data_IF_952442742183
#
_entry.id   IF_952442742183
#
_cell.length_a   1.000
_cell.length_b   1.000
_cell.length_c   1.000
_cell.angle_alpha   90.00
_cell.angle_beta   90.00
_cell.angle_gamma   90.00
#
_symmetry.space_group_name_H-M   'P 1'
#
loop_
_entity.id
_entity.type
_entity.pdbx_description
1 polymer ?
#
# COMPACT_ATOMS: atom_id res chain seq x y z
N UNK A 1 -12.27 6.03 2.35
CA UNK A 1 -13.75 6.40 2.50
C UNK A 1 -13.74 6.99 1.32
N UNK A 2 -14.43 6.95 0.33
CA UNK A 2 -15.05 7.65 -0.60
C UNK A 2 -15.33 8.98 -0.47
N UNK A 3 -16.40 9.01 0.85
CA UNK A 3 -17.35 10.54 1.48
C UNK A 3 -16.37 10.56 2.66
N UNK A 4 -17.05 11.73 2.86
CA UNK A 4 -16.70 12.46 4.27
C UNK A 4 -17.30 11.98 5.38
N UNK A 5 -17.23 12.16 6.48
CA UNK A 5 -18.73 11.83 7.84
C UNK A 5 -19.41 12.58 7.79
N UNK A 6 -19.27 13.73 7.31
CA UNK A 6 -20.33 15.02 6.70
C UNK A 6 -21.02 15.28 5.89
N UNK A 7 -20.72 14.13 4.74
CA UNK A 7 -21.39 13.88 3.66
C UNK A 7 -21.89 12.86 4.01
N UNK A 8 -21.90 12.03 4.56
CA UNK A 8 -22.88 10.81 5.17
C UNK A 8 -23.91 11.57 5.85
N UNK A 9 -23.70 12.37 6.98
CA UNK A 9 -24.40 12.82 7.97
C UNK A 9 -25.51 13.24 7.26
N UNK A 10 -25.27 14.29 6.06
CA UNK A 10 -26.13 14.86 5.79
C UNK A 10 -26.88 14.05 4.23
N UNK A 11 -26.98 12.84 4.26
CA UNK A 11 -27.43 11.91 3.87
C UNK A 11 -28.62 11.27 4.63
N UNK A 12 -28.20 11.27 6.45
CA UNK A 12 -29.02 10.57 7.00
C UNK A 12 -28.64 9.06 7.23
N UNK A 13 -27.01 9.39 7.30
CA UNK A 13 -26.48 8.16 7.75
C UNK A 13 -25.81 8.45 8.84
N UNK A 14 -26.47 8.02 10.05
CA UNK A 14 -25.85 8.53 11.45
C UNK A 14 -25.08 7.09 11.86
N UNK A 15 -25.01 5.90 11.12
CA UNK A 15 -23.81 5.16 12.25
C UNK A 15 -23.67 4.02 11.10
N UNK A 16 -22.07 3.85 11.03
CA UNK A 16 -21.58 2.34 10.29
C UNK A 16 -21.17 1.49 11.61
N UNK A 17 -21.45 0.09 11.16
CA UNK A 17 -21.15 -1.09 11.96
C UNK A 17 -21.03 -2.28 10.80
N UNK A 18 -20.00 -2.63 11.61
CA UNK A 18 -19.64 -4.63 10.85
C UNK A 18 -20.74 -5.33 11.02
N UNK A 19 -20.92 -6.21 10.02
CA UNK A 19 -22.19 -6.79 10.17
C UNK A 19 -21.42 -8.42 11.32
N UNK A 20 -20.29 -8.43 11.36
CA UNK A 20 -19.61 -9.53 11.70
C UNK A 20 -19.19 -9.13 13.40
N UNK A 21 -19.71 -7.64 13.80
CA UNK A 21 -19.11 -7.14 15.39
C UNK A 21 -20.21 -7.67 15.93
N UNK A 22 -20.15 -8.38 17.23
CA UNK A 22 -21.03 -8.91 18.55
C UNK A 22 -21.66 -8.04 19.29
N UNK A 23 -20.80 -6.75 19.34
CA UNK A 23 -21.37 -5.70 20.40
C UNK A 23 -22.16 -4.56 19.68
N UNK A 24 -22.86 -5.24 18.74
CA UNK A 24 -24.06 -3.81 18.09
C UNK A 24 -25.04 -3.77 18.62
N UNK A 25 -25.66 -2.90 19.00
CA UNK A 25 -27.18 -2.21 19.70
C UNK A 25 -27.85 -2.74 18.89
N UNK A 26 -28.86 -3.25 19.75
CA UNK A 26 -30.75 -2.81 19.35
C UNK A 26 -31.54 -1.57 18.96
N UNK A 27 -31.44 -0.70 17.96
CA UNK A 27 -31.80 0.26 17.27
C UNK A 27 -33.06 0.11 16.33
N UNK A 28 -34.18 -0.10 17.08
CA UNK A 28 -35.47 -0.41 16.08
C UNK A 28 -35.91 0.75 15.53
N UNK A 29 -35.90 2.16 15.62
CA UNK A 29 -36.11 3.52 15.05
C UNK A 29 -35.46 3.41 14.18
N UNK A 30 -33.96 2.71 13.92
CA UNK A 30 -33.17 2.99 12.53
C UNK A 30 -33.60 2.03 11.39
N UNK A 31 -33.30 2.30 10.18
CA UNK A 31 -33.28 1.31 9.16
C UNK A 31 -31.91 1.31 8.65
N UNK A 32 -31.72 -0.38 8.09
CA UNK A 32 -29.99 -0.65 7.37
C UNK A 32 -30.05 -0.91 6.43
N UNK A 33 -29.33 -0.31 5.81
CA UNK A 33 -28.42 -0.09 4.65
C UNK A 33 -26.84 -1.20 4.69
N UNK A 34 -27.26 -2.66 3.90
CA UNK A 34 -26.50 -3.50 4.30
C UNK A 34 -26.00 -4.00 2.99
N UNK A 35 -24.39 -3.56 2.79
CA UNK A 35 -23.86 -3.77 1.36
C UNK A 35 -22.68 -4.78 2.03
N UNK A 36 -22.71 -5.78 0.77
CA UNK A 36 -21.95 -7.34 1.13
C UNK A 36 -21.38 -7.54 0.20
N UNK A 37 -20.55 -8.10 0.50
CA UNK A 37 -19.84 -9.35 -0.90
C UNK A 37 -20.86 -10.88 -0.82
N UNK A 38 -21.14 -11.66 -2.09
CA UNK A 38 -22.34 -12.65 -1.77
C UNK A 38 -20.95 -13.61 -1.72
N UNK A 39 -20.32 -13.87 -0.48
CA UNK A 39 -19.58 -14.58 0.00
C UNK A 39 -20.58 -15.64 1.63
N UNK A 40 -20.43 -16.77 1.11
CA UNK A 40 -20.85 -18.05 2.56
C UNK A 40 -21.08 -17.38 3.82
N UNK A 41 -19.99 -16.97 4.12
CA UNK A 41 -19.75 -16.26 5.42
C UNK A 41 -20.88 -15.06 5.83
N UNK A 42 -20.56 -14.16 4.72
CA UNK A 42 -21.79 -13.11 4.67
C UNK A 42 -22.80 -13.44 5.05
N UNK A 43 -23.59 -14.14 3.92
CA UNK A 43 -24.76 -14.67 4.08
C UNK A 43 -25.12 -15.15 5.31
N UNK A 44 -24.66 -16.08 6.03
CA UNK A 44 -24.68 -17.04 7.12
C UNK A 44 -24.78 -15.64 8.57
N UNK A 45 -23.80 -14.72 8.41
CA UNK A 45 -24.14 -13.39 9.05
C UNK A 45 -25.42 -12.50 9.26
N UNK A 46 -25.96 -12.59 7.58
CA UNK A 46 -27.42 -12.28 7.68
C UNK A 46 -28.61 -12.67 7.91
N UNK A 47 -28.23 -14.28 7.87
CA UNK A 47 -29.21 -15.13 8.22
C UNK A 47 -29.40 -14.98 9.65
N UNK A 48 -28.39 -14.86 10.24
CA UNK A 48 -28.37 -14.50 11.87
C UNK A 48 -29.17 -13.09 11.97
N UNK A 49 -28.64 -12.36 11.85
CA UNK A 49 -28.99 -10.86 11.64
C UNK A 49 -30.35 -10.91 11.85
N UNK A 50 -31.44 -10.99 10.11
CA UNK A 50 -32.52 -11.30 9.73
C UNK A 50 -33.29 -12.75 11.36
N UNK A 51 -32.33 -13.46 11.69
CA UNK A 51 -33.45 -14.24 12.76
C UNK A 51 -33.73 -13.41 14.00
N UNK A 52 -32.72 -12.27 13.98
CA UNK A 52 -32.70 -11.66 15.45
C UNK A 52 -31.88 -9.82 15.05
N UNK A 53 -33.72 -9.44 14.57
CA UNK A 53 -32.89 -8.17 13.36
C UNK A 53 -32.81 -7.01 14.78
N UNK A 54 -31.91 -6.37 14.33
CA UNK A 54 -31.71 -4.92 15.44
C UNK A 54 -32.36 -3.94 14.79
N UNK A 55 -32.74 -3.70 13.45
CA UNK A 55 -33.09 -2.45 12.76
C UNK A 55 -34.59 -2.60 12.60
N UNK A 56 -35.53 -1.71 12.01
CA UNK A 56 -36.66 -1.72 12.09
C UNK A 56 -36.77 -2.47 10.52
N UNK A 57 -35.79 -1.88 9.43
CA UNK A 57 -36.31 -2.54 8.31
C UNK A 57 -34.57 -2.45 7.88
N UNK A 58 -34.88 -3.51 6.59
CA UNK A 58 -33.25 -3.80 5.69
C UNK A 58 -33.19 -3.73 4.30
N UNK A 59 -32.42 -3.04 4.03
CA UNK A 59 -32.23 -3.05 2.56
C UNK A 59 -30.30 -3.37 2.34
N UNK A 60 -30.84 -4.60 1.51
CA UNK A 60 -29.58 -5.31 1.02
C UNK A 60 -29.12 -5.38 0.21
N UNK A 61 -28.21 -4.74 -0.05
CA UNK A 61 -26.93 -5.10 -1.35
C UNK A 61 -25.99 -5.84 -1.15
N UNK A 62 -26.15 -6.72 -2.43
CA UNK A 62 -24.95 -7.84 -3.05
C UNK A 62 -23.46 -6.81 -4.03
N UNK A 63 -22.54 -6.65 -3.75
CA UNK A 63 -21.52 -6.08 -4.51
C UNK A 63 -21.46 -7.17 -5.80
N UNK A 64 -22.26 -8.45 -5.93
CA UNK A 64 -21.76 -9.26 -6.79
C UNK A 64 -23.04 -10.13 -6.98
N UNK A 65 -23.44 -10.85 -8.06
CA UNK A 65 -24.41 -11.57 -8.49
C UNK A 65 -24.63 -13.16 -7.10
N UNK A 66 -25.52 -13.28 -6.54
CA UNK A 66 -25.67 -14.00 -5.38
C UNK A 66 -26.65 -15.26 -6.11
N UNK A 67 -26.48 -16.56 -5.17
CA UNK A 67 -26.87 -17.93 -5.69
C UNK A 67 -28.33 -17.54 -5.28
N UNK A 68 -29.18 -17.94 -6.04
CA UNK A 68 -30.98 -18.37 -6.30
C UNK A 68 -31.01 -19.04 -4.42
N UNK A 69 -30.23 -19.94 -4.56
CA UNK A 69 -30.16 -20.75 -2.88
C UNK A 69 -29.85 -20.02 -1.68
N UNK A 70 -28.54 -19.21 -1.91
CA UNK A 70 -28.89 -17.93 -0.66
C UNK A 70 -29.82 -16.66 -0.47
N UNK A 71 -30.11 -16.30 -1.36
CA UNK A 71 -31.52 -15.58 -1.54
C UNK A 71 -32.58 -16.46 -0.80
N UNK A 72 -33.27 -17.61 -1.20
CA UNK A 72 -34.09 -18.51 -0.62
C UNK A 72 -33.80 -18.46 1.07
N UNK A 73 -32.44 -19.02 1.37
CA UNK A 73 -32.25 -19.50 2.75
C UNK A 73 -32.27 -17.68 3.38
N UNK A 74 -32.07 -16.74 2.93
CA UNK A 74 -32.36 -15.44 3.26
C UNK A 74 -33.65 -14.67 3.47
N UNK A 75 -34.86 -15.24 2.46
CA UNK A 75 -36.38 -14.86 2.14
C UNK A 75 -36.96 -16.26 3.34
N UNK A 76 -36.24 -17.22 4.29
CA UNK A 76 -36.55 -18.25 4.92
C UNK A 76 -36.27 -17.61 6.53
N UNK A 77 -35.11 -17.09 6.31
CA UNK A 77 -34.82 -16.56 7.55
C UNK A 77 -35.29 -14.86 8.00
N UNK A 78 -36.17 -14.38 7.22
CA UNK A 78 -37.11 -13.36 7.76
C UNK A 78 -38.14 -13.47 7.60
N UNK A 79 -38.21 -14.25 9.05
CA UNK A 79 -39.18 -14.22 9.63
C UNK A 79 -40.31 -13.14 10.54
N UNK A 80 -39.48 -12.01 10.24
CA UNK A 80 -40.42 -10.87 11.02
C UNK A 80 -40.38 -9.92 9.47
N UNK A 81 -40.36 -10.20 8.45
CA UNK A 81 -40.61 -9.60 7.67
C UNK A 81 -39.75 -8.22 7.59
N UNK A 82 -38.82 -8.12 7.64
CA UNK A 82 -38.34 -6.86 8.08
C UNK A 82 -37.32 -6.12 6.86
N UNK A 83 -37.19 -7.41 5.86
CA UNK A 83 -36.39 -7.06 4.60
C UNK A 83 -37.41 -6.39 3.56
N UNK A 84 -36.90 -4.68 3.34
CA UNK A 84 -37.81 -3.92 2.48
C UNK A 84 -37.51 -4.55 0.95
N UNK A 85 -35.30 -4.88 0.90
CA UNK A 85 -35.45 -5.22 -1.06
C UNK A 85 -34.15 -5.83 -0.56
N UNK A 86 -34.02 -6.79 -0.95
CA UNK A 86 -32.61 -7.19 -2.10
C UNK A 86 -32.29 -7.30 -3.84
N UNK A 87 -31.33 -6.16 -3.53
CA UNK A 87 -30.55 -6.26 -4.86
C UNK A 87 -29.18 -6.07 -4.90
N UNK A 88 -29.30 -6.56 -6.79
CA UNK A 88 -27.53 -6.43 -6.73
C UNK A 88 -27.43 -4.75 -7.35
N UNK A 89 -26.33 -4.55 -6.79
CA UNK A 89 -25.85 -3.40 -7.22
C UNK A 89 -25.51 -3.07 -8.54
N UNK A 90 -24.99 -4.00 -8.91
CA UNK A 90 -24.01 -3.83 -10.62
C UNK A 90 -25.85 -3.69 -11.53
N UNK A 91 -26.66 -4.43 -11.36
CA UNK A 91 -27.91 -4.43 -12.27
C UNK A 91 -28.92 -3.91 -12.68
N UNK A 92 -28.91 -2.99 -11.10
CA UNK A 92 -29.92 -1.89 -11.41
C UNK A 92 -29.26 -0.69 -11.12
N UNK A 93 -28.01 -0.66 -10.83
CA UNK A 93 -27.65 0.97 -10.47
C UNK A 93 -26.57 1.12 -12.42
N UNK A 94 -26.58 0.81 -13.14
CA UNK A 94 -26.12 1.11 -14.52
C UNK A 94 -25.37 1.91 -14.49
N UNK A 95 -26.42 3.34 -14.45
CA UNK A 95 -26.15 4.48 -14.47
C UNK A 95 -24.69 5.10 -13.45
N UNK A 96 -24.74 4.60 -12.55
CA UNK A 96 -23.17 4.66 -11.80
C UNK A 96 -22.01 3.80 -11.92
N UNK A 97 -22.29 3.12 -12.83
CA UNK A 97 -21.05 2.32 -14.13
C UNK A 97 -21.19 2.72 -15.14
N UNK A 98 -22.00 3.43 -15.64
CA UNK A 98 -22.10 3.76 -17.39
C UNK A 98 -20.93 5.01 -16.92
N UNK A 99 -19.68 4.53 -17.04
CA UNK A 99 -18.16 5.59 -17.29
C UNK A 99 -18.34 5.99 -19.01
N UNK A 100 -18.17 7.50 -19.10
CA UNK A 100 -18.20 8.25 -20.07
C UNK A 100 -16.98 7.41 -21.19
N UNK A 101 -17.97 7.03 -22.09
CA UNK A 101 -16.98 6.27 -23.67
C UNK A 101 -16.16 7.05 -23.92
N UNK A 102 -14.93 6.36 -23.74
CA UNK A 102 -13.48 6.84 -23.70
C UNK A 102 -13.28 6.16 -25.57
N UNK A 103 -12.92 6.76 -25.94
CA UNK A 103 -12.30 6.39 -27.69
C UNK A 103 -11.12 4.98 -27.59
N UNK A 104 -10.30 4.82 -26.31
CA UNK A 104 -9.39 4.25 -26.02
C UNK A 104 -10.36 3.21 -24.44
N UNK A 105 -10.27 2.09 -24.58
CA UNK A 105 -11.11 1.60 -23.17
C UNK A 105 -9.99 1.27 -22.11
N UNK A 106 -10.27 1.72 -20.98
CA UNK A 106 -8.87 1.48 -20.07
C UNK A 106 -8.16 0.57 -20.14
N UNK A 107 -7.17 0.62 -19.54
CA UNK A 107 -6.23 -0.59 -19.38
C UNK A 107 -5.84 -1.10 -17.92
N UNK A 108 -6.31 -2.62 -17.48
CA UNK A 108 -5.55 -2.91 -16.82
C UNK A 108 -4.80 -3.85 -16.37
N UNK A 109 -3.50 -3.41 -15.58
CA UNK A 109 -2.14 -4.36 -15.17
C UNK A 109 -2.01 -4.55 -14.21
N UNK A 110 -1.81 -5.94 -14.07
CA UNK A 110 -1.65 -6.81 -13.23
C UNK A 110 -0.16 -7.25 -13.17
N UNK A 111 0.42 -6.93 -11.42
CA UNK A 111 1.68 -7.30 -11.23
C UNK A 111 1.27 -8.21 -10.03
N UNK A 112 2.90 -8.91 -10.20
CA UNK A 112 3.01 -9.68 -9.27
C UNK A 112 3.88 -8.55 -8.29
N UNK A 113 3.88 -8.77 -6.73
CA UNK A 113 5.15 -8.02 -6.00
C UNK A 113 6.45 -8.97 -5.83
N UNK A 114 6.32 -10.30 -6.08
CA UNK A 114 7.96 -10.91 -6.20
C UNK A 114 8.34 -10.17 -7.61
N UNK A 115 7.82 -9.65 -8.08
CA UNK A 115 8.41 -9.35 -9.13
C UNK A 115 9.55 -8.07 -8.73
N UNK A 116 9.32 -7.32 -7.46
CA UNK A 116 9.84 -6.47 -7.02
C UNK A 116 9.54 -6.30 -5.44
N UNK A 117 10.57 -7.80 -4.97
CA UNK A 117 11.02 -8.08 -3.17
C UNK A 117 11.30 -6.87 -2.72
N UNK A 118 12.16 -5.60 -3.34
CA UNK A 118 12.97 -5.09 -3.24
C UNK A 118 12.30 -3.68 -2.36
N UNK A 119 11.57 -2.82 -2.55
CA UNK A 119 10.97 -1.67 -2.74
C UNK A 119 9.74 -1.87 -1.06
N UNK A 120 9.53 -2.87 -1.01
CA UNK A 120 8.61 -3.21 0.32
C UNK A 120 9.51 -3.07 1.35
N UNK A 121 10.90 -3.58 1.32
CA UNK A 121 11.83 -3.60 2.10
C UNK A 121 12.68 -2.19 2.53
N UNK A 122 12.61 -1.09 2.05
CA UNK A 122 13.63 0.11 2.24
C UNK A 122 12.62 0.81 2.71
N UNK A 123 12.97 1.85 3.85
CA UNK A 123 12.55 2.79 4.26
C UNK A 123 12.16 3.73 3.92
N UNK A 124 10.97 4.48 3.32
CA UNK A 124 10.40 5.71 3.02
C UNK A 124 10.37 6.55 3.27
N UNK A 125 10.72 7.25 3.17
CA UNK A 125 11.14 8.89 3.80
C UNK A 125 9.99 10.14 3.16
N UNK A 126 9.00 9.76 2.85
CA UNK A 126 7.39 10.62 2.69
C UNK A 126 6.91 10.70 4.45
N UNK A 127 6.10 11.81 4.33
CA UNK A 127 5.40 11.77 5.56
C UNK A 127 4.66 10.61 6.04
N UNK A 128 3.58 10.55 4.91
CA UNK A 128 2.55 9.64 4.88
C UNK A 128 2.79 8.12 5.19
N UNK A 129 3.97 7.86 4.37
CA UNK A 129 4.65 6.85 4.69
C UNK A 129 5.59 6.40 6.03
N UNK A 130 6.18 7.05 6.31
CA UNK A 130 6.78 6.94 7.84
C UNK A 130 6.00 7.14 8.90
N UNK A 131 4.64 8.19 8.93
CA UNK A 131 3.87 8.08 9.88
C UNK A 131 3.00 6.61 9.95
N UNK A 132 2.74 6.13 8.75
CA UNK A 132 2.15 4.54 8.38
C UNK A 132 3.02 3.57 9.36
N UNK A 133 4.29 3.83 8.93
CA UNK A 133 5.15 2.78 8.76
C UNK A 133 5.99 2.78 11.00
N UNK A 134 6.66 3.95 11.59
CA UNK A 134 6.85 4.73 12.59
C UNK A 134 5.50 4.02 13.62
N UNK A 135 4.54 4.82 13.38
CA UNK A 135 3.92 5.00 14.21
C UNK A 135 2.29 4.34 14.00
N UNK A 136 2.27 3.28 12.81
CA UNK A 136 0.42 3.17 12.80
C UNK A 136 -0.27 3.81 12.47
N UNK A 137 -0.92 3.60 10.83
CA UNK A 137 -2.47 4.46 10.70
C UNK A 137 -3.33 3.02 10.54
N UNK A 138 -4.24 3.42 11.36
CA UNK A 138 -5.66 2.16 11.60
C UNK A 138 -7.14 2.98 11.49
N UNK A 139 -7.30 3.10 10.10
CA UNK A 139 -8.75 4.17 9.92
C UNK A 139 -8.61 4.86 9.88
N UNK A 140 -7.45 6.23 9.21
CA UNK A 140 -6.86 7.60 9.52
C UNK A 140 -6.63 7.52 11.09
N UNK A 141 -6.51 6.94 11.39
CA UNK A 141 -6.25 6.92 13.15
C UNK A 141 -4.58 6.73 13.47
N UNK A 142 -4.48 7.69 14.59
CA UNK A 142 -2.76 7.61 14.89
C UNK A 142 -2.95 7.72 15.99
N UNK A 143 -2.24 6.52 16.98
CA UNK A 143 -2.29 6.80 18.40
C UNK A 143 -0.98 6.76 18.76
N UNK A 144 -0.68 8.16 19.46
CA UNK A 144 0.39 8.80 20.19
C UNK A 144 0.11 8.57 21.76
N UNK A 145 -0.95 7.65 21.75
CA UNK A 145 -1.14 7.51 23.95
C UNK A 145 0.79 7.36 24.79
N UNK A 146 1.40 6.73 24.22
CA UNK A 146 2.66 6.10 24.29
C UNK A 146 3.74 7.03 24.31
N UNK A 147 3.73 8.17 23.70
CA UNK A 147 4.59 9.50 23.85
C UNK A 147 4.05 9.95 24.77
N UNK A 148 5.73 10.18 25.70
CA UNK A 148 5.52 11.08 27.13
C UNK A 148 5.44 12.34 26.55
N UNK A 149 4.60 13.11 27.67
CA UNK A 149 4.23 14.59 27.58
C UNK A 149 3.36 15.09 26.77
N UNK A 150 2.93 13.85 26.05
CA UNK A 150 1.51 14.37 25.01
C UNK A 150 0.70 14.84 26.18
N UNK A 151 -0.12 15.96 25.50
CA UNK A 151 -1.64 16.42 25.89
C UNK A 151 -2.98 14.98 25.61
N UNK A 152 -3.86 15.27 26.71
CA UNK A 152 -5.41 14.12 26.16
C UNK A 152 -5.47 13.96 24.71
N UNK A 153 -5.67 16.04 24.49
CA UNK A 153 -6.31 16.06 23.26
C UNK A 153 -5.82 15.63 22.10
N UNK A 154 -4.19 15.26 21.82
CA UNK A 154 -3.17 14.72 21.04
C UNK A 154 -2.83 13.34 21.03
N UNK A 155 -3.55 12.73 22.40
CA UNK A 155 -3.38 11.17 21.95
C UNK A 155 -3.44 10.51 21.53
N UNK A 156 -4.79 10.79 20.49
CA UNK A 156 -5.36 10.13 19.45
C UNK A 156 -5.34 10.77 18.26
N UNK A 157 -4.78 11.39 16.86
CA UNK A 157 -4.67 12.23 15.80
C UNK A 157 -5.32 11.51 14.37
N UNK A 158 -6.31 12.32 14.04
CA UNK A 158 -6.97 11.35 12.68
C UNK A 158 -5.84 12.30 11.90
N UNK A 159 -5.88 11.73 10.94
CA UNK A 159 -5.22 12.22 9.53
C UNK A 159 -5.93 11.39 8.52
N UNK A 160 -6.79 12.56 7.25
CA UNK A 160 -7.35 12.59 6.36
C UNK A 160 -7.32 13.66 5.67
N UNK A 161 -7.06 13.04 4.53
CA UNK A 161 -6.18 14.21 3.51
C UNK A 161 -7.69 15.13 2.95
N UNK A 162 -8.88 14.59 3.09
CA UNK A 162 -10.47 15.11 2.54
C UNK A 162 -10.78 16.65 3.45
N UNK A 163 -10.29 16.14 4.96
CA UNK A 163 -10.51 17.15 6.18
C UNK A 163 -9.50 18.06 6.81
N UNK A 164 -8.01 17.51 5.90
CA UNK A 164 -6.83 18.47 6.88
C UNK A 164 -6.03 18.57 5.25
N UNK A 165 -6.31 19.91 4.85
CA UNK A 165 -5.71 20.62 3.72
C UNK A 165 -3.41 20.75 3.91
N UNK A 166 -3.27 20.59 5.31
CA UNK A 166 -1.85 20.23 5.48
C UNK A 166 -1.74 19.04 5.32
N UNK A 167 -2.27 17.84 5.60
CA UNK A 167 -1.72 16.37 5.29
C UNK A 167 -1.87 16.29 4.08
N UNK A 168 -2.72 16.96 3.25
CA UNK A 168 -3.31 16.68 2.04
C UNK A 168 -1.71 17.09 0.68
N UNK A 169 -1.10 18.42 1.72
CA UNK A 169 -0.47 18.81 0.59
C UNK A 169 1.03 18.38 0.91
N UNK A 170 1.12 18.24 2.06
CA UNK A 170 2.94 17.26 2.63
C UNK A 170 2.66 16.29 2.41
N UNK A 171 1.40 15.15 2.49
CA UNK A 171 1.57 13.80 3.08
C UNK A 171 2.71 12.84 1.72
N UNK A 172 2.70 13.28 0.84
CA UNK A 172 3.45 13.10 -0.39
C UNK A 172 5.09 13.54 -0.30
N UNK A 173 5.16 14.61 0.68
CA UNK A 173 6.33 15.57 0.81
C UNK A 173 7.37 14.88 1.34
N UNK A 174 8.62 14.87 0.78
CA UNK A 174 10.18 13.95 1.94
C UNK A 174 9.94 14.43 3.02
N UNK A 175 10.29 13.88 3.98
CA UNK A 175 10.17 13.99 5.44
C UNK A 175 11.21 15.28 5.69
N UNK A 176 12.44 15.05 4.84
CA UNK A 176 13.39 16.40 5.00
C UNK A 176 12.62 17.54 4.88
N UNK A 177 12.41 17.75 4.16
CA UNK A 177 11.42 18.81 3.72
C UNK A 177 10.29 19.76 4.07
N UNK A 178 9.89 18.44 5.34
CA UNK A 178 8.88 19.23 6.76
C UNK A 178 9.81 18.95 7.88
N UNK A 179 11.01 18.53 7.89
CA UNK A 179 11.29 18.50 9.41
C UNK A 179 12.49 20.05 9.28
N UNK A 180 12.61 20.69 7.92
CA UNK A 180 13.42 21.57 8.13
C UNK A 180 12.96 22.76 8.78
N UNK A 181 11.83 23.30 7.89
CA UNK A 181 10.83 24.93 8.06
C UNK A 181 10.46 24.59 9.85
N UNK A 182 9.95 23.04 10.22
CA UNK A 182 9.10 22.89 11.83
C UNK A 182 10.65 22.83 12.97
N UNK A 183 12.05 22.32 12.09
CA UNK A 183 13.44 22.90 13.10
C UNK A 183 13.33 24.41 13.52
N UNK A 184 13.37 24.91 12.33
CA UNK A 184 14.35 26.10 11.80
C UNK A 184 13.40 27.52 12.07
N UNK A 185 11.87 27.53 11.49
CA UNK A 185 11.06 28.64 12.06
C UNK A 185 10.46 28.95 13.09
N UNK A 186 10.52 30.17 13.82
CA UNK A 186 10.24 30.51 15.26
C UNK A 186 8.34 30.22 14.91
N UNK A 187 8.00 29.24 15.18
CA UNK A 187 6.54 29.27 15.02
C UNK A 187 5.47 30.38 15.44
N UNK A 188 5.72 30.43 16.78
CA UNK A 188 5.36 32.01 17.33
C UNK A 188 5.22 33.11 16.30
N UNK A 189 6.34 33.73 15.46
CA UNK A 189 6.55 34.38 15.15
C UNK A 189 5.90 34.21 13.41
N UNK A 190 5.66 33.26 13.00
CA UNK A 190 5.19 32.54 12.16
C UNK A 190 3.17 32.58 12.23
N UNK A 191 3.01 32.38 13.28
CA UNK A 191 1.40 32.25 13.69
C UNK A 191 0.97 33.79 13.70
N UNK A 192 1.76 34.55 14.63
CA UNK A 192 0.98 36.14 14.60
C UNK A 192 0.96 36.52 13.95
N UNK A 193 1.97 36.24 12.71
CA UNK A 193 1.57 37.03 11.45
C UNK A 193 0.87 36.67 10.40
N UNK A 194 -0.02 35.89 10.79
CA UNK A 194 -1.15 35.09 9.64
C UNK A 194 -2.39 34.76 10.27
N UNK A 195 -3.57 35.47 9.93
CA UNK A 195 -4.71 35.58 11.10
C UNK A 195 -5.35 34.17 10.36
N UNK A 196 -5.43 33.63 9.26
CA UNK A 196 -5.87 32.21 8.53
C UNK A 196 -5.03 31.51 9.08
N UNK A 197 -3.66 31.54 10.41
CA UNK A 197 -3.50 29.83 10.80
C UNK A 197 -3.99 30.40 11.63
N UNK A 198 -4.43 31.11 12.62
CA UNK A 198 -5.36 31.16 13.61
C UNK A 198 -6.28 29.95 13.40
N UNK A 199 -6.92 29.92 12.36
CA UNK A 199 -7.83 28.88 12.46
C UNK A 199 -7.33 27.26 11.58
N UNK A 200 -5.95 27.44 11.31
CA UNK A 200 -5.50 26.15 11.53
C UNK A 200 -4.50 25.85 12.59
N UNK A 201 -4.08 26.50 13.53
CA UNK A 201 -3.43 26.52 14.54
C UNK A 201 -3.76 24.75 15.36
N UNK A 202 -4.95 24.20 15.72
CA UNK A 202 -4.92 23.35 16.12
C UNK A 202 -4.80 22.06 14.92
N UNK A 203 -4.68 22.29 13.73
CA UNK A 203 -4.42 20.84 12.88
C UNK A 203 -2.81 21.42 12.49
N UNK A 204 -2.63 21.97 12.49
CA UNK A 204 -0.65 22.21 12.54
C UNK A 204 -0.11 21.40 13.92
N UNK A 205 -0.55 22.28 15.39
CA UNK A 205 0.14 21.38 16.36
C UNK A 205 -0.13 20.12 16.74
N UNK A 206 -0.92 19.31 16.33
CA UNK A 206 -0.95 17.80 15.80
C UNK A 206 0.42 17.04 14.78
N UNK A 207 0.18 17.93 13.68
CA UNK A 207 1.87 17.94 12.83
C UNK A 207 2.92 17.98 13.34
N UNK A 208 2.58 19.04 13.60
CA UNK A 208 4.28 19.29 14.54
C UNK A 208 4.60 18.01 16.26
N UNK A 209 3.51 17.46 16.31
CA UNK A 209 3.83 16.59 17.42
C UNK A 209 4.01 14.84 16.97
N UNK A 210 2.98 15.06 15.45
CA UNK A 210 3.48 13.87 14.71
C UNK A 210 5.22 13.64 14.60
N UNK A 211 5.32 14.90 13.91
CA UNK A 211 6.63 14.81 13.03
C UNK A 211 7.94 14.81 14.30
N UNK A 212 7.58 15.73 15.15
CA UNK A 212 8.60 15.50 16.65
C UNK A 212 8.81 13.99 17.03
N UNK A 213 7.75 12.75 17.30
CA UNK A 213 7.92 11.46 17.43
C UNK A 213 8.06 10.97 16.06
N UNK A 214 8.53 11.11 14.97
CA UNK A 214 8.89 10.51 14.02
C UNK A 214 10.42 11.25 14.47
N UNK A 215 10.68 11.88 14.50
CA UNK A 215 11.98 12.53 14.73
C UNK A 215 12.73 11.98 15.66
N UNK A 216 12.06 11.94 16.80
CA UNK A 216 12.39 10.81 17.73
C UNK A 216 12.87 9.07 17.32
N UNK A 217 12.03 8.86 16.67
CA UNK A 217 12.19 7.40 16.57
C UNK A 217 13.00 7.37 15.00
N UNK A 218 13.11 7.95 14.39
CA UNK A 218 14.74 7.99 13.37
C UNK A 218 15.72 8.28 14.22
N UNK A 219 15.91 9.14 15.03
CA UNK A 219 17.46 9.18 16.14
C UNK A 219 17.41 8.04 16.95
N UNK A 220 16.50 7.33 17.95
CA UNK A 220 16.89 6.49 18.53
C UNK A 220 16.70 5.01 17.97
N UNK A 221 16.13 4.92 16.53
CA UNK A 221 17.01 3.38 15.93
C UNK A 221 18.14 3.83 14.72
N UNK A 222 18.31 4.75 14.92
CA UNK A 222 19.30 4.93 14.01
C UNK A 222 19.14 5.00 12.40
N UNK A 223 17.57 5.66 11.95
CA UNK A 223 16.83 5.14 10.82
C UNK A 223 17.90 5.48 9.42
N UNK A 224 18.41 6.77 9.46
CA UNK A 224 19.61 7.66 8.93
C UNK A 224 20.61 6.45 8.23
N UNK A 225 21.25 6.46 9.45
CA UNK A 225 22.50 5.17 8.78
C UNK A 225 21.67 3.42 7.98
N UNK A 226 20.63 3.26 8.75
CA UNK A 226 20.08 2.10 8.12
C UNK A 226 19.89 2.22 6.85
N UNK A 227 18.81 3.15 6.23
CA UNK A 227 18.55 3.80 5.30
C UNK A 227 19.49 4.18 4.59
N UNK A 228 20.65 4.89 4.09
CA UNK A 228 22.06 4.37 3.70
C UNK A 228 22.19 3.42 3.21
N UNK A 229 22.35 2.85 4.20
CA UNK A 229 23.10 0.94 3.87
C UNK A 229 21.74 -0.22 2.83
N UNK A 230 20.62 0.48 3.04
CA UNK A 230 19.69 0.02 2.44
C UNK A 230 19.78 0.62 0.84
N UNK A 231 19.70 2.00 0.65
CA UNK A 231 20.02 2.05 -0.64
C UNK A 231 21.57 1.77 -1.06
N UNK A 232 22.21 1.69 -0.57
CA UNK A 232 23.46 0.95 -1.02
C UNK A 232 23.41 -0.73 -1.52
N UNK A 233 22.65 -1.20 -0.30
CA UNK A 233 21.85 -2.51 -1.16
C UNK A 233 21.03 -2.55 -2.08
N UNK A 234 19.91 -1.57 -2.08
CA UNK A 234 19.07 -1.29 -3.54
C UNK A 234 19.95 -1.32 -4.61
N UNK A 235 21.08 -0.52 -5.24
CA UNK A 235 21.22 0.35 -5.60
C UNK A 235 22.96 0.51 -6.46
N UNK A 236 23.62 -0.25 -5.43
CA UNK A 236 24.77 -0.28 -5.81
C UNK A 236 25.34 -1.96 -5.74
N UNK A 237 26.78 -2.25 -6.80
CA UNK A 237 27.35 -3.21 -6.89
C UNK A 237 28.52 -3.96 -6.26
N UNK A 238 28.94 -2.99 -5.24
CA UNK A 238 30.00 -3.19 -4.52
C UNK A 238 29.55 -4.01 -3.35
N UNK A 239 30.19 -5.30 -3.42
CA UNK A 239 29.59 -6.29 -2.50
C UNK A 239 30.34 -5.98 -0.96
N UNK A 240 31.95 -5.79 -1.27
CA UNK A 240 32.54 -5.69 -0.11
C UNK A 240 32.13 -4.93 0.65
N UNK A 241 32.15 -3.64 0.14
CA UNK A 241 31.34 -2.21 1.27
C UNK A 241 29.95 -2.56 1.83
N UNK A 242 29.04 -3.09 1.08
CA UNK A 242 27.74 -3.78 1.48
C UNK A 242 28.07 -4.49 2.63
N UNK A 243 28.95 -5.57 2.53
CA UNK A 243 29.01 -6.48 3.80
C UNK A 243 29.56 -6.13 4.68
N UNK A 244 30.66 -5.16 4.62
CA UNK A 244 31.06 -4.32 5.83
C UNK A 244 30.01 -3.36 6.22
N UNK A 245 29.23 -2.81 6.01
CA UNK A 245 28.39 -1.80 6.15
C UNK A 245 27.00 -2.68 7.16
N UNK A 246 26.68 -3.16 6.19
CA UNK A 246 25.95 -4.62 7.24
C UNK A 246 26.38 -5.19 8.49
N UNK A 247 27.44 -5.95 8.30
CA UNK A 247 27.92 -5.96 9.34
C UNK A 247 28.12 -5.40 10.78
N UNK A 248 28.55 -3.90 10.38
CA UNK A 248 28.66 -2.48 10.97
C UNK A 248 27.05 -2.27 11.77
N UNK A 249 26.39 -2.60 10.67
CA UNK A 249 25.25 -2.24 11.79
C UNK A 249 24.28 -3.08 12.17
N UNK A 250 24.63 -4.28 12.24
CA UNK A 250 24.13 -5.55 12.99
C UNK A 250 25.18 -5.27 14.36
N UNK A 251 26.10 -4.84 14.54
CA UNK A 251 26.59 -4.53 15.78
C UNK A 251 26.53 -3.37 16.64
N UNK A 252 25.23 -2.34 16.00
CA UNK A 252 24.86 -0.84 16.73
C UNK A 252 23.46 -1.81 17.26
N UNK A 253 23.53 -1.32 18.65
CA UNK A 253 22.48 -1.70 19.97
C UNK A 253 21.43 -0.71 18.96
N UNK A 254 21.70 0.50 18.56
CA UNK A 254 20.41 1.11 18.37
C UNK A 254 19.47 0.69 16.99
N UNK A 255 20.11 -0.30 16.28
CA UNK A 255 19.77 -1.14 14.85
C UNK A 255 18.66 -2.15 15.53
N UNK A 256 17.02 -2.16 15.60
CA UNK A 256 16.47 -2.75 15.97
C UNK A 256 16.63 -4.44 15.44
N UNK A 257 15.84 -5.17 16.23
CA UNK A 257 15.67 -6.73 15.39
C UNK A 257 15.13 -6.83 13.92
N UNK A 258 14.17 -5.93 13.97
CA UNK A 258 13.35 -6.05 12.33
C UNK A 258 14.25 -5.04 11.87
N UNK A 259 15.10 -4.15 11.72
CA UNK A 259 15.70 -3.27 10.67
C UNK A 259 16.79 -4.42 10.59
N UNK A 260 17.75 -4.63 11.55
CA UNK A 260 18.61 -6.05 11.10
C UNK A 260 18.09 -6.87 10.49
N UNK A 261 17.22 -7.67 10.34
CA UNK A 261 16.76 -8.76 9.65
C UNK A 261 16.41 -8.02 8.43
N UNK A 262 16.07 -7.26 7.98
CA UNK A 262 15.45 -6.27 6.89
C UNK A 262 17.09 -5.96 5.74
N UNK A 263 18.23 -5.61 6.49
CA UNK A 263 19.01 -5.29 5.88
C UNK A 263 20.00 -6.85 5.20
N UNK A 264 19.43 -7.50 6.36
CA UNK A 264 20.30 -9.25 5.64
C UNK A 264 19.36 -9.79 4.29
N UNK A 265 17.66 -9.02 4.82
CA UNK A 265 16.95 -10.01 3.05
C UNK A 265 17.43 -8.83 1.96
N UNK A 266 17.73 -7.80 2.06
CA UNK A 266 18.13 -7.18 1.10
C UNK A 266 19.24 -7.31 0.67
N UNK A 267 20.53 -7.85 1.76
CA UNK A 267 21.85 -8.86 1.13
C UNK A 267 21.51 -10.00 0.43
N UNK A 268 20.56 -11.26 1.10
CA UNK A 268 20.08 -11.87 0.46
C UNK A 268 19.72 -12.24 -0.98
N UNK A 269 19.24 -11.13 -1.42
CA UNK A 269 18.06 -10.96 -2.53
C UNK A 269 19.09 -9.90 -3.36
N UNK A 270 19.93 -9.26 -3.11
CA UNK A 270 20.99 -8.72 -3.72
C UNK A 270 22.04 -9.38 -4.20
N UNK A 271 22.66 -10.07 -3.46
CA UNK A 271 23.79 -11.30 -3.01
C UNK A 271 23.64 -12.82 -3.60
N UNK A 272 22.12 -12.96 -3.85
CA UNK A 272 21.62 -14.42 -4.36
C UNK A 272 23.38 -15.20 -4.61
N UNK A 273 23.43 -14.84 -5.80
CA UNK A 273 24.19 -15.67 -6.80
C UNK A 273 25.80 -14.94 -6.60
N UNK A 274 26.16 -14.23 -5.85
CA UNK A 274 27.52 -13.72 -5.79
C UNK A 274 28.53 -14.90 -5.13
N UNK A 275 29.40 -15.09 -5.77
CA UNK A 275 30.92 -16.32 -5.82
C UNK A 275 30.95 -15.64 -4.02
N UNK A 276 31.19 -14.57 -3.70
CA UNK A 276 31.32 -14.69 -2.20
C UNK A 276 30.08 -14.59 -0.98
N UNK A 277 29.08 -15.13 -1.49
CA UNK A 277 28.25 -14.93 -0.82
C UNK A 277 28.32 -15.32 0.64
N UNK A 278 28.22 -14.32 1.84
CA UNK A 278 28.28 -14.58 3.00
C UNK A 278 26.92 -14.39 4.13
N UNK A 279 25.95 -14.85 3.79
CA UNK A 279 24.62 -14.91 3.94
C UNK A 279 24.57 -16.02 5.18
N UNK A 280 25.33 -17.04 4.92
CA UNK A 280 25.36 -17.85 6.80
C UNK A 280 26.05 -17.40 7.67
N UNK A 281 27.18 -16.29 7.23
CA UNK A 281 28.15 -16.08 8.53
C UNK A 281 27.19 -14.48 8.87
N UNK A 282 26.35 -13.91 8.44
CA UNK A 282 25.62 -12.75 8.52
C UNK A 282 23.88 -13.36 9.23
N UNK A 283 23.77 -14.61 9.04
CA UNK A 283 22.70 -15.41 9.94
C UNK A 283 22.99 -15.49 11.02
N UNK A 284 24.56 -15.96 10.94
CA UNK A 284 25.15 -16.02 12.28
C UNK A 284 25.30 -14.67 13.26
N UNK A 285 25.84 -13.68 12.74
CA UNK A 285 25.54 -12.14 13.36
C UNK A 285 24.23 -11.65 13.72
N UNK A 286 22.84 -11.89 12.90
CA UNK A 286 21.54 -11.97 13.34
C UNK A 286 21.46 -12.67 14.72
N UNK A 287 22.08 -13.75 15.06
CA UNK A 287 21.35 -14.85 15.82
C UNK A 287 22.54 -14.58 17.39
N UNK A 288 23.61 -13.69 16.94
CA UNK A 288 24.45 -13.17 17.83
C UNK A 288 24.18 -12.00 18.55
N UNK A 289 23.24 -11.38 17.68
CA UNK A 289 22.74 -9.83 17.99
C UNK A 289 21.24 -10.12 19.05
N UNK A 290 20.90 -11.50 19.31
CA UNK A 290 19.83 -11.99 20.04
C UNK A 290 18.50 -11.78 18.77
N UNK A 291 18.69 -11.38 17.50
CA UNK A 291 17.20 -11.49 16.49
C UNK A 291 16.47 -12.70 16.84
N UNK A 292 14.93 -12.61 16.96
CA UNK A 292 13.98 -14.10 17.18
C UNK A 292 13.93 -14.98 16.05
N UNK A 293 13.94 -15.79 16.21
CA UNK A 293 13.75 -16.83 15.38
C UNK A 293 12.52 -16.38 14.31
N UNK A 294 11.27 -15.92 14.53
CA UNK A 294 10.56 -15.20 14.03
C UNK A 294 10.99 -14.46 12.32
N UNK A 295 11.93 -13.57 12.68
CA UNK A 295 12.55 -12.47 12.09
C UNK A 295 13.17 -13.21 11.22
N UNK A 296 14.40 -14.10 11.84
CA UNK A 296 15.74 -14.91 11.14
C UNK A 296 14.90 -15.75 9.72
N UNK A 297 13.96 -16.38 10.00
CA UNK A 297 13.37 -17.31 9.32
C UNK A 297 12.53 -16.39 7.81
N UNK A 298 12.69 -14.85 8.26
CA UNK A 298 11.58 -14.09 7.01
C UNK A 298 12.81 -14.08 6.11
N UNK A 299 14.11 -14.27 6.09
CA UNK A 299 15.05 -14.42 5.22
C UNK A 299 15.25 -15.26 4.58
N UNK A 300 15.40 -16.10 4.90
CA UNK A 300 14.76 -17.34 4.09
C UNK A 300 13.61 -17.43 3.02
N UNK A 301 12.39 -17.05 3.81
CA UNK A 301 10.95 -16.67 2.89
C UNK A 301 10.92 -15.86 2.16
N UNK A 302 11.77 -14.54 1.93
CA UNK A 302 11.67 -13.48 1.12
C UNK A 302 12.74 -13.89 -0.27
N UNK A 303 13.99 -15.19 0.24
CA UNK A 303 14.55 -15.40 -1.30
C UNK A 303 13.41 -16.69 -1.75
N UNK A 304 12.80 -17.70 -0.91
CA UNK A 304 11.90 -18.09 -1.85
C UNK A 304 10.92 -17.09 -2.40
N UNK A 305 10.47 -16.47 -1.84
CA UNK A 305 9.10 -15.61 -2.73
C UNK A 305 10.05 -14.84 -3.66
N UNK A 306 10.84 -13.75 -3.79
CA UNK A 306 11.06 -12.93 -4.92
C UNK A 306 12.60 -12.93 -4.94
N UNK A 307 13.16 -14.09 -4.42
CA UNK A 307 14.49 -14.17 -5.10
C UNK A 307 14.60 -14.38 -6.74
N UNK A 308 15.65 -14.71 -7.53
CA UNK A 308 16.23 -14.51 -8.59
C UNK A 308 15.49 -15.52 -9.48
N UNK A 309 15.06 -16.65 -9.24
CA UNK A 309 14.44 -18.10 -9.60
C UNK A 309 12.71 -18.18 -10.09
N UNK A 310 12.33 -16.89 -9.48
CA UNK A 310 11.09 -16.66 -9.24
C UNK A 310 10.50 -15.20 -9.98
N UNK A 311 11.63 -14.19 -9.56
CA UNK A 311 11.15 -13.04 -10.88
C UNK A 311 11.57 -12.82 -12.12
N UNK A 312 10.87 -12.65 -12.66
CA UNK A 312 11.11 -12.31 -14.24
C UNK A 312 12.31 -11.47 -14.23
N UNK A 313 12.10 -10.35 -13.79
CA UNK A 313 13.37 -8.80 -13.54
C UNK A 313 14.17 -9.10 -13.13
N UNK A 314 15.44 -8.46 -13.85
CA UNK A 314 16.73 -8.26 -13.32
C UNK A 314 16.20 -7.09 -12.20
N UNK A 315 16.02 -6.85 -11.06
CA UNK A 315 16.26 -5.79 -10.57
C UNK A 315 17.38 -4.90 -9.72
N UNK A 316 18.43 -5.79 -10.36
CA UNK A 316 19.93 -4.83 -9.93
C UNK A 316 21.47 -4.74 -10.99
N UNK A 317 20.37 -5.18 -12.04
CA UNK A 317 21.11 -4.78 -13.80
C UNK A 317 21.49 -3.45 -13.83
N UNK A 318 22.86 -3.12 -14.33
CA UNK A 318 23.30 -1.52 -14.23
C UNK A 318 22.27 -0.90 -15.36
N UNK A 319 21.38 -0.24 -14.86
CA UNK A 319 20.77 0.91 -16.01
C UNK A 319 21.54 1.56 -16.61
N UNK A 320 21.47 1.51 -18.11
CA UNK A 320 22.30 2.48 -18.30
C UNK A 320 23.56 3.47 -17.74
N UNK A 321 24.84 2.99 -18.11
CA UNK A 321 25.92 3.74 -17.46
C UNK A 321 25.53 5.11 -17.56
N UNK A 322 25.06 5.96 -18.67
CA UNK A 322 24.55 7.38 -18.46
C UNK A 322 23.56 7.76 -17.55
N UNK A 323 23.08 7.29 -17.17
CA UNK A 323 21.99 7.36 -16.68
C UNK A 323 22.07 7.45 -15.10
N UNK A 324 23.23 6.30 -14.69
CA UNK A 324 23.93 6.51 -13.01
C UNK A 324 25.03 7.83 -13.14
N UNK A 325 25.45 8.24 -14.62
CA UNK A 325 26.32 9.36 -14.25
C UNK A 325 25.49 10.57 -13.99
N UNK A 326 24.23 10.42 -15.06
CA UNK A 326 23.68 11.86 -14.54
C UNK A 326 22.80 11.62 -13.29
N UNK A 327 22.65 11.06 -12.51
CA UNK A 327 22.06 10.46 -11.10
C UNK A 327 23.23 10.94 -10.04
N UNK A 328 24.46 10.52 -10.57
CA UNK A 328 25.87 10.73 -9.41
C UNK A 328 25.75 12.29 -9.54
N UNK A 329 25.49 13.21 -11.20
CA UNK A 329 26.23 14.56 -10.94
C UNK A 329 24.84 15.41 -10.33
N UNK A 330 23.67 14.74 -10.03
CA UNK A 330 22.63 15.36 -9.47
C UNK A 330 22.40 15.08 -7.62
N UNK A 331 23.13 14.30 -7.50
CA UNK A 331 23.47 13.96 -6.35
C UNK A 331 24.45 14.78 -5.47
N UNK A 332 25.36 15.44 -6.10
CA UNK A 332 26.48 16.50 -5.93
C UNK A 332 26.02 17.95 -5.39
N UNK A 333 24.39 18.01 -5.40
CA UNK A 333 23.50 19.43 -5.07
C UNK A 333 22.59 18.97 -4.27
N UNK A 334 22.92 18.09 -3.24
CA UNK A 334 21.68 17.96 -2.03
C UNK A 334 21.97 16.85 -1.08
N UNK A 335 21.89 16.88 0.30
CA UNK A 335 21.68 15.38 1.16
C UNK A 335 20.33 14.57 0.96
N UNK A 336 19.55 15.52 0.00
CA UNK A 336 18.10 14.38 -0.15
C UNK A 336 18.41 13.42 -1.39
N UNK A 337 19.75 13.30 -1.55
CA UNK A 337 19.56 11.96 -2.70
C UNK A 337 20.23 10.75 -2.26
N UNK A 338 20.98 11.06 -1.19
CA UNK A 338 21.10 9.66 -0.47
C UNK A 338 20.53 8.20 0.10
N UNK A 339 18.99 8.71 0.46
CA UNK A 339 18.32 8.12 1.41
C UNK A 339 16.87 7.45 0.14
N UNK A 340 16.85 7.72 -1.00
CA UNK A 340 16.21 8.04 -1.97
C UNK A 340 16.42 7.96 -3.43
N UNK A 341 17.09 6.61 -3.70
CA UNK A 341 17.80 6.91 -4.61
C UNK A 341 17.54 5.75 -5.58
N UNK A 342 16.47 4.56 -4.64
CA UNK A 342 16.11 3.53 -5.38
C UNK A 342 14.44 4.18 -6.05
N UNK A 343 13.98 3.37 -6.93
CA UNK A 343 13.06 3.67 -7.87
C UNK A 343 12.37 2.28 -8.00
N UNK A 344 11.05 2.16 -7.43
CA UNK A 344 10.06 0.88 -7.99
C UNK A 344 10.54 0.49 -9.21
N UNK A 345 10.43 -0.91 -8.97
CA UNK A 345 10.09 -1.64 -10.56
C UNK A 345 9.05 -0.69 -11.47
N UNK A 346 7.94 -0.76 -10.81
CA UNK A 346 6.73 0.04 -11.33
C UNK A 346 6.93 1.21 -12.29
N UNK A 347 7.74 2.28 -11.51
CA UNK A 347 8.33 3.20 -12.54
C UNK A 347 8.77 2.92 -13.91
N UNK A 348 9.55 1.68 -14.03
CA UNK A 348 10.05 1.74 -15.56
C UNK A 348 9.07 0.73 -16.26
N UNK A 349 8.20 -0.22 -15.26
CA UNK A 349 6.80 -0.65 -16.32
C UNK A 349 5.83 0.03 -16.67
N UNK A 350 5.72 1.33 -15.92
CA UNK A 350 4.74 2.25 -16.46
C UNK A 350 5.48 3.35 -17.30
N UNK A 351 6.62 3.67 -17.71
CA UNK A 351 6.95 4.30 -18.51
C UNK A 351 7.34 3.40 -19.91
N UNK A 352 7.40 2.33 -19.68
CA UNK A 352 7.55 1.23 -21.17
C UNK A 352 6.34 1.26 -21.91
N UNK A 353 5.61 0.95 -20.88
CA UNK A 353 3.99 1.06 -21.24
C UNK A 353 3.21 1.95 -21.81
N UNK A 354 3.67 3.62 -21.03
CA UNK A 354 3.30 4.55 -22.01
C UNK A 354 4.10 4.88 -23.20
N UNK A 355 5.03 4.76 -23.42
CA UNK A 355 5.77 4.85 -24.27
C UNK A 355 5.14 3.51 -25.12
N UNK A 356 4.60 2.73 -25.20
CA UNK A 356 4.00 1.45 -26.24
C UNK A 356 5.65 0.81 -26.56
N UNK A 357 6.34 0.47 -25.27
CA UNK A 357 7.99 -0.67 -25.30
C UNK A 357 7.79 -1.54 -24.44
N UNK A 358 6.19 -1.63 -23.80
CA UNK A 358 6.22 -2.84 -22.89
C UNK A 358 6.65 -4.25 -23.76
N UNK A 359 7.26 -5.03 -23.32
CA UNK A 359 7.41 -6.11 -23.43
C UNK A 359 6.21 -7.36 -23.78
N UNK A 360 5.66 -7.63 -24.97
CA UNK A 360 4.50 -8.29 -24.91
C UNK A 360 4.78 -10.18 -24.18
N UNK A 361 5.68 -10.42 -24.29
CA UNK A 361 6.44 -11.64 -23.77
C UNK A 361 6.34 -11.52 -22.23
N UNK A 362 6.89 -10.53 -21.61
CA UNK A 362 6.42 -10.36 -20.15
C UNK A 362 5.25 -9.86 -19.74
N UNK A 363 4.77 -9.29 -20.48
CA UNK A 363 3.20 -8.68 -19.77
C UNK A 363 2.55 -9.22 -20.95
N UNK A 364 1.88 -10.31 -21.51
CA UNK A 364 0.52 -10.57 -22.40
C UNK A 364 -0.71 -9.97 -22.09
N UNK A 365 -0.68 -9.58 -23.27
CA UNK A 365 -1.98 -8.63 -23.58
C UNK A 365 -2.96 -9.28 -23.68
N UNK A 366 -4.05 -9.63 -23.25
CA UNK A 366 -5.37 -10.23 -23.10
C UNK A 366 -6.54 -10.01 -24.04
N UNK A 367 -6.82 -8.48 -24.38
CA UNK A 367 -7.36 -8.20 -25.04
C UNK A 367 -7.44 -8.38 -26.48
N UNK A 368 -8.99 -8.23 -27.13
CA UNK A 368 -9.44 -8.78 -28.42
C UNK A 368 -8.50 -8.27 -29.64
N UNK A 369 -7.57 -7.27 -29.82
CA UNK A 369 -6.59 -6.82 -30.55
C UNK A 369 -5.19 -6.69 -29.85
N UNK A 370 -4.13 -6.51 -30.87
CA UNK A 370 -2.43 -6.17 -30.54
C UNK A 370 -2.83 -4.80 -29.51
N UNK A 371 -1.99 -4.80 -28.52
CA UNK A 371 -2.08 -3.19 -27.61
C UNK A 371 -1.63 -2.35 -28.61
N UNK A 372 -2.02 -1.73 -29.60
CA UNK A 372 -1.85 -0.39 -30.94
C UNK A 372 -1.74 0.53 -29.70
N UNK A 373 -2.79 1.07 -29.20
CA UNK A 373 -3.17 2.98 -28.61
C UNK A 373 -2.36 2.62 -28.33
N UNK A 374 -2.02 3.76 -27.79
CA UNK A 374 -1.44 4.42 -26.05
C UNK A 374 -2.19 4.63 -25.10
N UNK A 375 -2.45 4.05 -23.92
CA UNK A 375 -3.36 3.58 -22.66
C UNK A 375 -3.66 5.35 -22.40
N UNK A 376 -4.75 5.68 -22.46
CA UNK A 376 -4.65 7.18 -21.63
C UNK A 376 -5.25 6.86 -20.09
N UNK A 377 -6.05 5.89 -19.79
CA UNK A 377 -6.37 5.46 -18.08
C UNK A 377 -5.75 4.16 -18.15
N UNK A 378 -4.72 3.89 -17.07
CA UNK A 378 -4.17 2.69 -16.73
C UNK A 378 -4.42 2.27 -14.95
N UNK A 379 -5.03 1.16 -14.88
CA UNK A 379 -5.21 0.65 -13.52
C UNK A 379 -4.55 -0.33 -13.23
N UNK A 380 -3.46 0.21 -12.33
CA UNK A 380 -2.93 -1.12 -11.96
C UNK A 380 -3.01 -1.34 -10.66
N UNK A 381 -2.74 -2.86 -10.14
CA UNK A 381 -3.12 -4.07 -9.51
C UNK A 381 -1.82 -4.41 -9.14
N UNK A 382 -1.66 -4.24 -7.95
CA UNK A 382 -0.48 -5.17 -7.32
C UNK A 382 -1.01 -6.43 -6.32
N UNK A 383 -0.93 -7.98 -7.00
CA UNK A 383 -0.86 -8.66 -6.25
C UNK A 383 -0.04 -8.75 -4.92
N UNK A 384 -0.71 -8.64 -3.88
CA UNK A 384 0.52 -8.61 -2.56
C UNK A 384 0.81 -7.51 -2.22
N UNK A 385 -0.21 -7.05 -2.37
CA UNK A 385 0.18 -5.08 -2.10
C UNK A 385 0.95 -4.12 -2.51
N UNK A 386 0.20 -3.24 -2.29
CA UNK A 386 0.92 -1.72 -3.25
C UNK A 386 1.96 -0.79 -1.98
N UNK A 387 3.08 -0.59 -2.08
CA UNK A 387 3.68 0.42 -1.48
C UNK A 387 3.40 1.80 -1.62
N UNK A 388 3.90 2.79 -0.41
CA UNK A 388 3.77 4.64 -0.36
C UNK A 388 4.36 4.81 -1.86
N UNK A 389 5.67 4.37 -1.59
CA UNK A 389 6.92 4.56 -3.25
C UNK A 389 6.42 4.51 -3.98
N UNK A 390 5.23 3.21 -4.23
CA UNK A 390 4.82 2.79 -5.54
C UNK A 390 3.32 4.00 -6.14
N UNK A 391 3.05 4.63 -4.93
CA UNK A 391 2.10 5.52 -4.74
C UNK A 391 2.64 6.96 -5.26
N UNK A 392 3.47 7.17 -4.32
CA UNK A 392 4.74 8.62 -5.42
C UNK A 392 4.61 8.02 -6.79
N UNK A 393 5.56 6.89 -6.81
CA UNK A 393 5.67 7.24 -8.53
C UNK A 393 4.40 7.33 -9.32
N UNK A 394 3.34 7.07 -8.76
CA UNK A 394 2.06 6.70 -9.94
C UNK A 394 1.81 8.89 -10.04
N UNK A 395 1.54 8.83 -8.37
CA UNK A 395 1.24 10.60 -8.44
C UNK A 395 2.49 11.31 -9.06
N UNK A 396 3.66 11.35 -9.19
CA UNK A 396 4.09 12.23 -10.03
C UNK A 396 4.33 11.87 -11.80
N UNK A 397 4.57 10.55 -11.87
CA UNK A 397 3.65 10.52 -13.45
C UNK A 397 2.58 10.67 -13.75
N UNK A 398 1.12 11.05 -12.78
CA UNK A 398 -0.22 11.60 -13.22
C UNK A 398 0.38 13.05 -13.29
N UNK A 399 1.26 13.46 -12.99
CA UNK A 399 1.44 15.12 -13.19
C UNK A 399 2.65 15.22 -14.14
N UNK A 400 3.46 14.53 -14.56
CA UNK A 400 4.34 14.96 -15.65
C UNK A 400 4.17 14.18 -16.98
N UNK A 401 3.34 13.39 -17.27
CA UNK A 401 2.80 12.41 -18.49
C UNK A 401 1.17 13.04 -18.69
N UNK A 402 0.73 14.53 -19.46
CA UNK A 402 0.06 14.97 -20.16
C UNK A 402 -0.68 13.48 -20.82
N UNK A 403 -2.17 14.04 -20.35
CA UNK A 403 -2.96 12.70 -21.13
C UNK A 403 -2.76 11.44 -20.50
N UNK A 404 -2.50 10.91 -19.58
CA UNK A 404 -2.09 9.62 -18.95
C UNK A 404 -2.71 9.77 -17.99
N UNK A 405 -3.83 9.22 -17.32
CA UNK A 405 -4.22 8.94 -16.04
C UNK A 405 -4.02 7.50 -15.51
N UNK A 406 -3.56 7.29 -14.66
CA UNK A 406 -3.14 6.32 -13.72
C UNK A 406 -3.62 6.08 -12.31
N UNK A 407 -4.36 5.18 -11.82
CA UNK A 407 -4.91 4.15 -10.70
C UNK A 407 -4.17 3.32 -10.09
N UNK A 408 -3.30 3.21 -8.87
CA UNK A 408 -2.96 2.12 -8.15
C UNK A 408 -3.65 1.67 -7.09
N UNK A 409 -4.39 0.85 -7.62
CA UNK A 409 -4.24 -0.38 -6.23
C UNK A 409 -3.76 -2.15 -5.62
N UNK A 410 -3.95 -2.44 -4.84
CA UNK A 410 -3.30 -3.58 -4.63
C UNK A 410 -4.09 -4.61 -3.69
N UNK A 411 -3.59 -5.64 -2.89
CA UNK A 411 -4.58 -6.71 -2.22
C UNK A 411 -4.27 -5.90 -1.00
N UNK A 412 -3.83 -5.26 -0.47
CA UNK A 412 -3.47 -4.46 0.66
C UNK A 412 -2.57 -3.25 0.52
N UNK A 413 -2.01 -2.17 1.59
CA UNK A 413 -1.02 -1.34 1.22
C UNK A 413 0.06 -2.29 2.27
N UNK A 414 1.48 -2.74 1.81
CA UNK A 414 2.60 -3.32 2.74
C UNK A 414 3.02 -2.24 3.65
N UNK A 415 3.26 -2.64 4.73
CA UNK A 415 3.92 -2.81 5.83
C UNK A 415 5.18 -3.20 5.71
N UNK A 416 5.94 -3.00 5.91
CA UNK A 416 7.46 -3.89 6.18
C UNK A 416 7.14 -4.50 6.93
N UNK A 417 6.52 -4.69 8.42
CA UNK A 417 6.08 -5.42 9.13
C UNK A 417 4.98 -6.48 8.80
N UNK A 418 4.15 -6.33 7.84
CA UNK A 418 3.31 -7.28 7.23
C UNK A 418 3.98 -8.08 6.08
N UNK A 419 4.81 -8.03 5.99
CA UNK A 419 5.90 -9.05 5.10
C UNK A 419 5.68 -10.89 5.98
N UNK A 420 5.33 -10.61 7.05
CA UNK A 420 5.95 -12.06 7.48
C UNK A 420 4.71 -12.88 7.86
N UNK A 421 3.24 -12.49 7.64
CA UNK A 421 2.16 -13.39 7.47
C UNK A 421 1.74 -14.02 5.72
N UNK A 422 2.48 -12.83 4.70
CA UNK A 422 2.19 -12.96 3.54
C UNK A 422 2.70 -14.36 2.68
N UNK A 423 3.76 -14.72 3.22
CA UNK A 423 4.13 -16.03 2.33
C UNK A 423 3.75 -16.80 2.25
N UNK A 424 2.71 -17.40 2.95
CA UNK A 424 1.67 -18.24 3.56
C UNK A 424 0.35 -17.72 2.81
N UNK A 425 -0.16 -16.67 2.89
CA UNK A 425 -1.55 -16.00 2.89
C UNK A 425 -1.06 -15.14 0.91
N UNK A 426 -0.20 -15.15 0.49
CA UNK A 426 -0.21 -14.62 -1.00
C UNK A 426 -0.30 -15.66 -1.77
N UNK A 427 0.57 -17.16 -1.30
CA UNK A 427 -0.22 -17.84 -2.29
C UNK A 427 -0.53 -18.29 -2.44
N UNK A 428 -2.19 -17.87 -1.14
CA UNK A 428 -3.66 -18.60 -1.29
C UNK A 428 -3.85 -18.12 -1.95
N UNK A 429 -3.88 -16.34 -1.86
CA UNK A 429 -4.92 -15.58 -2.71
C UNK A 429 -4.53 -15.51 -4.43
N UNK A 430 -3.29 -15.86 -4.87
CA UNK A 430 -2.64 -15.86 -6.00
C UNK A 430 -3.28 -17.16 -6.57
N UNK A 431 -3.31 -18.08 -5.52
CA UNK A 431 -4.16 -19.60 -6.24
C UNK A 431 -4.93 -19.66 -6.56
N UNK A 432 -6.35 -18.87 -5.40
CA UNK A 432 -7.73 -18.51 -5.68
C UNK A 432 -7.91 -17.17 -6.84
N UNK A 433 -7.22 -16.29 -7.09
CA UNK A 433 -7.18 -15.70 -7.57
C UNK A 433 -6.60 -16.02 -9.38
N UNK A 434 -5.76 -16.50 -9.87
CA UNK A 434 -5.43 -17.53 -10.22
C UNK A 434 -6.07 -18.27 -11.18
N UNK A 435 -6.56 -19.95 -10.34
CA UNK A 435 -7.45 -20.67 -10.57
C UNK A 435 -8.87 -20.07 -11.27
N UNK A 436 -9.65 -18.76 -10.61
CA UNK A 436 -10.57 -18.45 -11.15
C UNK A 436 -10.62 -17.55 -12.36
N UNK A 437 -9.12 -17.07 -12.72
CA UNK A 437 -8.69 -16.30 -13.61
C UNK A 437 -8.70 -17.37 -15.52
N UNK A 438 -7.56 -18.39 -14.63
CA UNK A 438 -7.17 -19.09 -15.33
C UNK A 438 -8.07 -20.24 -16.21
N UNK A 439 -9.35 -20.40 -15.64
CA UNK A 439 -10.00 -21.55 -15.52
C UNK A 439 -11.14 -21.64 -16.78
N UNK A 440 -10.92 -20.03 -17.37
CA UNK A 440 -11.97 -19.60 -18.11
C UNK A 440 -10.81 -19.39 -19.75
N UNK A 441 -9.65 -19.55 -19.91
CA UNK A 441 -8.86 -19.91 -21.12
C UNK A 441 -7.60 -20.97 -21.24
N UNK A 442 -7.98 -21.97 -21.56
CA UNK A 442 -6.78 -22.91 -21.56
C UNK A 442 -5.31 -22.69 -22.07
N UNK A 443 -4.43 -22.07 -21.66
CA UNK A 443 -3.19 -21.92 -22.31
C UNK A 443 -1.81 -21.98 -21.13
N UNK A 444 -0.90 -22.50 -21.45
CA UNK A 444 -0.06 -22.36 -20.17
C UNK A 444 0.86 -20.62 -20.25
N UNK A 445 0.28 -19.58 -18.82
CA UNK A 445 0.89 -18.60 -19.37
C UNK A 445 2.05 -18.50 -18.22
N UNK A 446 2.78 -18.02 -18.16
CA UNK A 446 3.78 -17.80 -17.18
C UNK A 446 3.40 -16.58 -16.27
N UNK A 447 3.89 -17.30 -14.97
CA UNK A 447 3.60 -16.24 -13.74
C UNK A 447 2.96 -14.95 -13.73
N UNK A 448 4.26 -14.33 -14.05
CA UNK A 448 4.98 -13.05 -13.86
C UNK A 448 3.85 -11.39 -14.66
N UNK A 449 3.31 -11.71 -15.50
CA UNK A 449 1.97 -10.16 -15.35
C UNK A 449 1.33 -10.49 -16.43
N UNK A 450 0.21 -10.03 -16.13
CA UNK A 450 -0.95 -10.19 -16.61
C UNK A 450 -1.59 -8.43 -17.46
N UNK A 451 -1.90 -8.33 -18.89
CA UNK A 451 -1.94 -6.83 -18.83
C UNK A 451 -3.52 -6.89 -19.77
N UNK A 452 -4.74 -6.93 -19.16
CA UNK A 452 -5.98 -7.02 -19.83
C UNK A 452 -6.31 -5.34 -20.21
N UNK A 453 -7.18 -5.31 -21.23
CA UNK A 453 -7.98 -4.57 -22.02
C UNK A 453 -9.05 -4.94 -20.99
N UNK A 454 -9.60 -3.98 -20.14
CA UNK A 454 -10.90 -4.23 -19.34
C UNK A 454 -12.03 -3.73 -20.30
N UNK A 455 -12.86 -5.69 -20.72
CA UNK A 455 -13.82 -5.05 -21.85
C UNK A 455 -14.62 -4.48 -21.11
N UNK A 456 -15.62 -3.86 -21.97
CA UNK A 456 -16.71 -3.13 -21.52
C UNK A 456 -17.63 -3.79 -20.43
N UNK A 457 -17.46 -2.99 -18.99
CA UNK A 457 -17.85 -3.90 -18.01
C UNK A 457 -19.80 -3.39 -18.59
N UNK A 458 -20.31 -4.31 -19.15
CA UNK A 458 -21.83 -4.06 -19.24
C UNK A 458 -22.51 -4.61 -18.23
#
# INVERSE_FOLDING_TARGET
MVYTQSEILQKEVYLFERIDSQNREIMKHLKAICFLRPTKENVDYMIQELRRPKYSIYFIYFSNVISKSDVKSLAEADEQEVVAEVQQVITKEYELFEFRRTEVPPLLLILDRCDDAITPLLNQWTYQAMVHELLGINNNRIDLSRVPGISKDLREVVLSAENDEFYANVGGLKFFLINLPLMFFPWQAFVENYPQFKKMSGTVSKHVTVVGELSRLVSERNLLEVSEVEQELACQNDHSSALQNVKRLLQNPKVTEFDAARLVMLYALHYERHSSNSLPGLMMDLRNKGVSEKYRKLVSAVVEYGGKRVRGSDLFSPKDAVAITKQFLKGLKGVENVYTQHQPFLHETLDHLIKGKLKENLYPYLGPSTLRDRPQDIIVFVIGGATYEEALTVYNLNRTTPGVRIVLGGTTVIFILQLCPLSQRIKLTFAICWKNLVSTNQTAVDRSALVFAVPRII
#
